data_IF_454099988175
#
_entry.id   IF_454099988175
#
_cell.length_a   1.000
_cell.length_b   1.000
_cell.length_c   1.000
_cell.angle_alpha   90.00
_cell.angle_beta   90.00
_cell.angle_gamma   90.00
#
_symmetry.space_group_name_H-M   'P 1'
#
loop_
_entity.id
_entity.type
_entity.pdbx_description
1 polymer ?
#
# COMPACT_ATOMS: atom_id res chain seq x y z
N UNK A 1 -11.69 -3.78 5.95
CA UNK A 1 -11.88 -4.05 4.98
C UNK A 1 -12.75 -5.30 5.00
N UNK A 2 -11.89 -6.17 5.73
CA UNK A 2 -13.01 -7.48 5.19
C UNK A 2 -14.53 -7.69 5.79
N UNK A 3 -15.01 -6.72 6.83
CA UNK A 3 -16.52 -6.75 6.58
C UNK A 3 -16.58 -6.58 5.22
N UNK A 4 -16.81 -5.76 4.11
CA UNK A 4 -17.81 -5.04 3.02
C UNK A 4 -17.01 -6.44 1.90
N UNK A 5 -15.61 -6.80 2.04
CA UNK A 5 -15.76 -8.29 1.25
C UNK A 5 -16.63 -9.36 1.19
N UNK A 6 -17.20 -9.67 2.67
CA UNK A 6 -17.80 -10.74 2.61
C UNK A 6 -19.20 -10.30 2.60
N UNK A 7 -19.69 -8.68 3.43
CA UNK A 7 -21.39 -8.58 2.66
C UNK A 7 -21.27 -8.60 1.37
N UNK A 8 -20.48 -8.45 0.48
CA UNK A 8 -20.83 -8.52 -1.14
C UNK A 8 -20.27 -9.78 -1.58
N UNK A 9 -19.56 -10.60 -0.77
CA UNK A 9 -19.38 -11.76 -1.61
C UNK A 9 -18.00 -12.41 -2.11
N UNK A 10 -17.19 -11.37 -2.19
CA UNK A 10 -16.04 -10.74 -3.20
C UNK A 10 -14.74 -11.56 -2.99
N UNK A 11 -15.14 -12.42 -1.69
CA UNK A 11 -13.89 -13.25 -1.72
C UNK A 11 -13.52 -14.36 -2.63
N UNK A 12 -14.46 -14.77 -3.87
CA UNK A 12 -14.35 -15.94 -4.67
C UNK A 12 -13.70 -15.29 -5.74
N UNK A 13 -13.95 -14.07 -5.71
CA UNK A 13 -13.14 -12.99 -7.08
C UNK A 13 -11.79 -12.58 -6.80
N UNK A 14 -11.65 -12.34 -5.78
CA UNK A 14 -10.19 -11.96 -4.98
C UNK A 14 -8.78 -12.88 -4.67
N UNK A 15 -7.99 -12.37 -5.88
CA UNK A 15 -6.84 -13.56 -5.94
C UNK A 15 -6.14 -12.75 -5.05
N UNK A 16 -5.61 -13.49 -4.01
CA UNK A 16 -4.47 -13.07 -2.66
C UNK A 16 -3.41 -13.71 -3.06
N UNK A 17 -1.82 -12.89 -2.73
CA UNK A 17 -0.85 -13.40 -2.79
C UNK A 17 -0.37 -13.28 -4.35
N UNK A 18 -0.94 -12.19 -5.23
CA UNK A 18 -0.28 -12.65 -6.58
C UNK A 18 0.03 -10.97 -6.79
N UNK A 19 1.23 -11.05 -7.16
CA UNK A 19 1.96 -9.37 -7.28
C UNK A 19 2.12 -9.39 -8.89
N UNK A 20 1.54 -8.37 -9.63
CA UNK A 20 1.48 -8.08 -10.79
C UNK A 20 2.64 -7.59 -11.47
N UNK A 21 3.42 -8.19 -12.75
CA UNK A 21 4.80 -8.07 -13.01
C UNK A 21 4.45 -6.69 -14.04
N UNK A 22 3.83 -7.10 -15.09
CA UNK A 22 3.14 -6.64 -16.51
C UNK A 22 1.90 -6.34 -16.45
N UNK A 23 1.37 -5.79 -17.13
CA UNK A 23 0.03 -5.69 -17.78
C UNK A 23 0.36 -5.12 -19.47
N UNK A 24 -0.34 -5.55 -20.35
CA UNK A 24 0.11 -5.39 -21.43
C UNK A 24 -1.17 -5.15 -22.42
N UNK A 25 -1.25 -4.30 -23.32
CA UNK A 25 -2.41 -4.36 -24.03
C UNK A 25 -2.10 -5.14 -25.41
N UNK A 26 -3.27 -6.37 -26.18
CA UNK A 26 -2.79 -6.91 -26.95
C UNK A 26 -3.85 -6.50 -28.19
N UNK A 27 -3.63 -6.11 -29.25
CA UNK A 27 -4.52 -4.99 -30.24
C UNK A 27 -5.23 -5.99 -31.14
N UNK A 28 -4.00 -7.53 -31.22
CA UNK A 28 -4.65 -8.53 -31.98
C UNK A 28 -6.14 -9.59 -31.29
N UNK A 29 -6.16 -9.38 -30.28
CA UNK A 29 -6.62 -10.00 -29.07
C UNK A 29 -7.83 -9.16 -28.33
N UNK A 30 -7.84 -8.10 -28.23
CA UNK A 30 -8.28 -6.69 -27.75
C UNK A 30 -8.57 -7.21 -26.54
N UNK A 31 -7.47 -7.30 -25.92
CA UNK A 31 -7.60 -7.88 -24.44
C UNK A 31 -6.15 -7.07 -23.52
N UNK A 32 -6.27 -6.95 -22.31
CA UNK A 32 -5.12 -6.86 -21.86
C UNK A 32 -4.99 -8.26 -21.48
N UNK A 33 -3.09 -8.92 -21.42
CA UNK A 33 -2.37 -9.92 -20.94
C UNK A 33 -2.10 -9.12 -19.71
N UNK A 34 -2.06 -9.70 -18.67
CA UNK A 34 -1.33 -9.65 -17.56
C UNK A 34 -0.92 -11.07 -17.17
N UNK A 35 0.54 -10.16 -16.66
CA UNK A 35 1.79 -11.69 -16.43
C UNK A 35 1.54 -11.07 -14.59
N UNK A 36 1.78 -12.32 -13.66
CA UNK A 36 1.58 -12.22 -11.88
C UNK A 36 2.46 -13.01 -11.58
N UNK A 37 3.37 -12.75 -10.56
CA UNK A 37 3.37 -13.99 -9.75
C UNK A 37 2.73 -14.62 -8.62
N UNK A 38 2.37 -15.62 -8.48
CA UNK A 38 2.12 -16.07 -6.91
C UNK A 38 3.54 -16.03 -5.60
N UNK A 39 2.89 -15.79 -5.07
CA UNK A 39 3.87 -14.98 -4.03
C UNK A 39 4.48 -16.70 -3.20
N UNK A 40 3.54 -17.68 -3.10
CA UNK A 40 3.41 -18.60 -2.49
C UNK A 40 4.39 -19.80 -2.88
N UNK A 41 4.08 -20.05 -4.36
CA UNK A 41 5.32 -20.89 -5.22
C UNK A 41 6.15 -20.18 -5.84
N UNK A 42 6.05 -18.73 -6.19
CA UNK A 42 7.07 -18.36 -7.37
C UNK A 42 6.54 -18.87 -8.58
N UNK A 43 5.76 -19.39 -8.95
CA UNK A 43 4.90 -19.50 -10.34
C UNK A 43 4.42 -18.47 -11.10
N UNK A 44 4.93 -18.26 -12.35
CA UNK A 44 4.30 -17.01 -13.10
C UNK A 44 2.57 -17.44 -13.92
N UNK A 45 1.80 -16.47 -13.32
CA UNK A 45 0.59 -16.39 -13.82
C UNK A 45 0.39 -15.59 -14.91
N UNK A 46 -0.30 -16.10 -15.90
CA UNK A 46 -1.25 -15.22 -17.05
C UNK A 46 -2.53 -14.96 -17.32
N UNK A 47 -3.24 -13.79 -17.14
CA UNK A 47 -4.07 -13.67 -17.13
C UNK A 47 -4.32 -12.83 -18.36
N UNK A 48 -5.99 -13.27 -19.01
CA UNK A 48 -6.71 -12.23 -20.30
C UNK A 48 -7.53 -11.83 -19.68
N UNK A 49 -8.25 -10.41 -19.87
CA UNK A 49 -9.10 -9.49 -19.73
C UNK A 49 -9.62 -8.73 -20.54
N UNK A 50 -10.75 -8.41 -20.53
CA UNK A 50 -11.41 -7.37 -21.54
C UNK A 50 -11.23 -5.70 -20.61
N UNK A 51 -11.12 -5.56 -19.74
CA UNK A 51 -11.02 -4.42 -18.76
C UNK A 51 -10.17 -4.75 -17.86
N UNK A 52 -9.24 -3.90 -17.68
CA UNK A 52 -8.35 -3.52 -16.02
C UNK A 52 -8.89 -1.89 -15.66
N UNK A 53 -8.49 -2.52 -14.31
CA UNK A 53 -8.69 -1.21 -13.06
C UNK A 53 -7.76 -0.76 -12.44
N UNK A 54 -7.30 -0.32 -11.77
CA UNK A 54 -5.83 -0.44 -10.85
C UNK A 54 -5.97 0.27 -10.00
N UNK A 55 -5.74 -0.57 -8.86
CA UNK A 55 -6.19 0.22 -7.47
C UNK A 55 -5.00 0.36 -6.55
N UNK A 56 -3.99 0.10 -7.43
CA UNK A 56 -2.45 -0.31 -6.23
C UNK A 56 -2.23 0.43 -5.26
N UNK A 57 -3.33 1.76 -5.35
CA UNK A 57 -2.56 2.97 -4.89
C UNK A 57 -1.36 3.99 -5.45
N UNK A 58 -0.83 5.23 -5.43
CA UNK A 58 0.13 5.50 -6.04
C UNK A 58 1.33 5.79 -5.18
N UNK A 59 0.96 5.55 -3.79
CA UNK A 59 2.58 5.53 -2.81
C UNK A 59 3.15 4.46 -3.23
N UNK A 60 4.66 4.20 -3.50
CA UNK A 60 5.56 3.68 -2.98
C UNK A 60 5.77 3.18 -1.68
N UNK A 61 4.43 2.23 -1.21
CA UNK A 61 4.60 1.46 -0.25
C UNK A 61 5.45 0.64 0.34
N UNK A 62 6.62 0.92 1.09
CA UNK A 62 8.44 0.77 1.37
C UNK A 62 9.29 1.48 1.09
N UNK A 63 8.99 2.53 0.32
CA UNK A 63 9.84 3.62 0.41
C UNK A 63 9.40 4.88 0.22
N UNK A 64 9.25 5.11 1.65
CA UNK A 64 8.66 6.68 1.89
C UNK A 64 9.77 7.62 1.67
N UNK A 65 8.90 9.20 1.11
CA UNK A 65 9.93 9.86 1.22
C UNK A 65 10.54 10.84 1.81
N UNK A 66 11.50 10.44 2.06
CA UNK A 66 12.50 11.76 2.99
C UNK A 66 12.99 13.12 2.44
N UNK A 67 12.64 14.16 2.57
CA UNK A 67 12.79 15.51 1.83
C UNK A 67 14.54 15.14 2.45
N UNK A 68 15.29 15.51 1.60
CA UNK A 68 16.68 16.32 2.37
C UNK A 68 17.22 17.62 2.45
N UNK A 69 16.71 18.03 3.72
CA UNK A 69 16.85 18.80 4.68
C UNK A 69 18.52 19.20 5.17
N UNK A 70 18.60 20.30 4.63
CA UNK A 70 19.98 20.59 5.53
C UNK A 70 20.15 21.07 6.85
N UNK A 71 21.27 20.30 7.41
CA UNK A 71 21.42 20.54 8.68
C UNK A 71 20.89 19.86 9.52
N UNK A 72 20.15 18.38 8.75
CA UNK A 72 19.30 17.35 9.42
C UNK A 72 20.33 16.36 10.30
N UNK A 73 21.69 16.40 9.56
CA UNK A 73 22.99 15.76 10.01
C UNK A 73 23.01 15.85 11.67
N UNK A 74 22.84 17.26 12.03
CA UNK A 74 23.24 18.14 13.21
C UNK A 74 22.01 18.03 14.18
N UNK A 75 20.96 17.49 13.75
CA UNK A 75 19.97 17.05 14.43
C UNK A 75 20.13 15.84 15.40
N UNK A 76 20.59 16.21 16.95
CA UNK A 76 20.41 14.94 17.59
C UNK A 76 19.72 14.48 18.75
N UNK A 77 18.19 14.46 17.85
CA UNK A 77 17.23 14.32 18.33
C UNK A 77 16.38 12.54 17.83
N UNK A 78 16.25 11.57 18.02
CA UNK A 78 15.56 10.52 16.87
C UNK A 78 14.47 11.25 16.00
N UNK A 79 14.86 10.81 14.42
CA UNK A 79 13.94 11.03 13.64
C UNK A 79 13.25 9.45 13.10
N UNK A 80 12.02 9.80 13.08
CA UNK A 80 10.88 8.72 12.44
C UNK A 80 9.96 8.97 11.65
N UNK A 81 10.63 8.05 10.52
CA UNK A 81 9.78 8.22 9.45
C UNK A 81 7.99 7.58 9.57
N UNK A 82 6.70 7.95 9.32
CA UNK A 82 5.80 8.07 9.44
C UNK A 82 4.88 6.49 8.94
N UNK A 83 5.80 6.01 7.41
CA UNK A 83 5.68 5.40 7.24
C UNK A 83 6.53 3.59 7.69
N UNK A 84 7.47 3.83 8.67
CA UNK A 84 8.63 2.83 8.98
C UNK A 84 8.87 3.54 10.48
N UNK A 85 7.50 3.63 11.14
CA UNK A 85 6.99 3.89 13.10
C UNK A 85 7.51 3.06 13.97
N UNK A 86 9.06 3.11 14.36
CA UNK A 86 9.29 2.34 15.61
C UNK A 86 8.54 2.18 16.76
N UNK A 87 8.37 0.74 16.74
CA UNK A 87 7.72 0.21 18.03
C UNK A 87 8.35 0.69 19.61
N UNK A 88 9.34 0.59 19.52
CA UNK A 88 9.99 1.47 20.71
C UNK A 88 9.90 3.09 20.67
N UNK A 89 9.47 3.55 20.10
CA UNK A 89 9.68 5.05 20.19
C UNK A 89 8.94 6.07 21.21
N UNK A 90 9.94 5.88 22.41
CA UNK A 90 8.99 6.55 23.50
C UNK A 90 9.11 8.09 23.51
N UNK A 91 8.33 9.12 23.42
CA UNK A 91 8.23 10.04 23.83
C UNK A 91 7.56 10.66 24.59
N UNK A 92 7.57 9.88 25.74
CA UNK A 92 7.10 10.86 26.73
C UNK A 92 8.19 11.35 27.00
N UNK A 93 7.19 13.02 27.83
CA UNK A 93 8.46 13.91 28.60
C UNK A 93 9.11 14.97 27.33
N UNK A 94 9.13 14.40 26.54
CA UNK A 94 9.91 15.01 24.96
C UNK A 94 9.09 15.94 23.96
N UNK A 95 9.59 17.05 23.93
CA UNK A 95 9.59 17.76 22.89
C UNK A 95 9.74 17.30 21.60
N UNK A 96 8.10 17.03 20.72
CA UNK A 96 8.07 16.58 19.41
C UNK A 96 7.71 17.65 18.56
N UNK A 97 8.73 17.60 17.55
CA UNK A 97 8.37 18.32 16.31
C UNK A 97 7.52 17.80 14.84
N UNK A 98 6.67 17.83 14.08
CA UNK A 98 6.25 16.93 12.98
C UNK A 98 7.01 17.73 12.28
N UNK A 99 7.30 17.57 10.66
CA UNK A 99 7.12 17.98 9.36
C UNK A 99 6.67 17.80 8.71
N UNK A 100 5.03 17.50 8.84
CA UNK A 100 3.87 17.62 8.28
C UNK A 100 3.01 18.87 7.62
N UNK A 101 3.06 19.42 6.35
CA UNK A 101 2.16 20.41 6.18
C UNK A 101 0.49 20.49 6.22
N UNK A 102 0.40 19.15 6.85
CA UNK A 102 -1.15 18.71 7.41
C UNK A 102 -1.22 19.41 9.31
N UNK A 103 -1.22 20.69 9.03
CA UNK A 103 -1.78 21.04 10.36
C UNK A 103 -3.48 20.58 10.78
N UNK A 104 -3.36 19.18 11.45
CA UNK A 104 -4.22 18.63 12.36
C UNK A 104 -4.03 17.47 13.34
N UNK A 105 -2.60 17.87 13.69
CA UNK A 105 -1.79 16.41 14.64
C UNK A 105 -2.27 16.72 16.09
N UNK A 106 -3.16 17.23 16.88
CA UNK A 106 -3.47 17.95 18.46
C UNK A 106 -4.87 16.69 18.69
N UNK A 107 -5.58 16.49 17.37
CA UNK A 107 -6.39 15.46 18.05
C UNK A 107 -6.27 14.04 17.72
N UNK A 108 -5.53 13.81 16.94
CA UNK A 108 -5.40 12.41 16.45
C UNK A 108 -4.01 11.66 16.79
N UNK A 109 -3.62 11.92 17.83
CA UNK A 109 -2.14 11.16 18.06
C UNK A 109 -2.31 10.01 18.69
N UNK A 110 -3.41 9.68 19.22
CA UNK A 110 -4.00 8.07 19.82
C UNK A 110 -4.68 7.00 18.51
N UNK A 111 -5.25 7.99 17.59
CA UNK A 111 -6.13 7.56 16.54
C UNK A 111 -5.25 7.09 15.21
N UNK A 112 -3.67 7.88 14.93
CA UNK A 112 -3.02 7.18 14.09
C UNK A 112 -1.98 6.20 14.46
N UNK A 113 -1.72 5.67 15.65
CA UNK A 113 -1.44 4.17 15.77
C UNK A 113 -2.32 3.70 15.59
N UNK A 114 -3.86 3.40 15.77
CA UNK A 114 -4.86 2.53 14.83
C UNK A 114 -5.18 2.72 13.75
N UNK A 115 -4.31 3.77 13.06
CA UNK A 115 -4.73 3.94 11.71
C UNK A 115 -3.50 3.02 10.88
N UNK A 116 -2.00 3.49 11.48
CA UNK A 116 -0.88 2.68 11.27
C UNK A 116 -1.04 1.01 11.46
N UNK A 117 -1.36 0.51 12.25
CA UNK A 117 -1.40 -0.69 12.59
C UNK A 117 -2.59 -1.45 11.40
N UNK A 118 -3.41 -0.58 10.42
CA UNK A 118 -4.32 -0.85 9.68
C UNK A 118 -3.61 -0.71 8.18
N UNK A 119 -2.88 -0.18 8.06
CA UNK A 119 -2.43 0.30 7.10
C UNK A 119 -0.94 -0.38 6.50
N UNK A 120 -0.45 -1.33 7.22
CA UNK A 120 0.39 -2.31 7.03
C UNK A 120 -0.27 -3.68 6.41
N UNK A 121 -1.57 -3.94 6.03
CA UNK A 121 -1.94 -5.12 5.27
C UNK A 121 -2.57 -4.71 3.92
N UNK A 122 -2.56 -3.36 3.11
CA UNK A 122 -2.25 -3.39 1.86
C UNK A 122 -1.12 -3.65 1.21
N UNK A 123 -0.60 -4.49 1.17
CA UNK A 123 0.37 -5.30 0.03
C UNK A 123 -0.14 -4.91 -1.40
N UNK A 124 -0.03 -4.38 -2.51
CA UNK A 124 -0.69 -4.23 -3.11
C UNK A 124 -1.63 -5.31 -3.81
N UNK A 125 -2.61 -5.28 -3.60
CA UNK A 125 -3.57 -6.48 -4.63
C UNK A 125 -4.04 -5.86 -5.51
N UNK A 126 -3.56 -5.89 -7.34
CA UNK A 126 -4.47 -5.38 -8.08
C UNK A 126 -5.45 -7.01 -8.10
N UNK A 127 -6.91 -6.45 -8.25
CA UNK A 127 -7.91 -6.81 -8.48
C UNK A 127 -8.08 -6.71 -9.63
N UNK A 128 -7.75 -8.32 -10.36
CA UNK A 128 -8.30 -8.47 -11.56
C UNK A 128 -9.48 -8.45 -12.13
N UNK A 129 -10.46 -7.82 -11.80
CA UNK A 129 -12.02 -8.32 -12.29
C UNK A 129 -12.09 -8.70 -13.90
N UNK A 130 -12.42 -9.89 -14.38
CA UNK A 130 -12.45 -10.40 -15.28
C UNK A 130 -14.47 -11.24 -15.71
N UNK A 131 -14.83 -10.16 -16.24
CA UNK A 131 -16.38 -10.49 -16.45
C UNK A 131 -16.12 -11.23 -17.91
N UNK A 132 -16.82 -12.78 -17.83
CA UNK A 132 -17.29 -13.09 -19.13
C UNK A 132 -18.79 -12.85 -19.36
N UNK A 133 -18.84 -12.46 -20.36
CA UNK A 133 -20.24 -12.68 -20.96
C UNK A 133 -20.54 -13.70 -21.34
#
# INVERSE_FOLDING_TARGET
MGKVIKENRLEKSIRYKHRILRANWCNAEKQWLIEAECLENKELKHFRVNFLWMCQGYYRHNEGYTPNWDGVSDFKGRIAHPENWPDDLDYKDKKLLSLDQVQRLRQYFPLLWLVAQSTLQCSAHADVFSYRT
#
